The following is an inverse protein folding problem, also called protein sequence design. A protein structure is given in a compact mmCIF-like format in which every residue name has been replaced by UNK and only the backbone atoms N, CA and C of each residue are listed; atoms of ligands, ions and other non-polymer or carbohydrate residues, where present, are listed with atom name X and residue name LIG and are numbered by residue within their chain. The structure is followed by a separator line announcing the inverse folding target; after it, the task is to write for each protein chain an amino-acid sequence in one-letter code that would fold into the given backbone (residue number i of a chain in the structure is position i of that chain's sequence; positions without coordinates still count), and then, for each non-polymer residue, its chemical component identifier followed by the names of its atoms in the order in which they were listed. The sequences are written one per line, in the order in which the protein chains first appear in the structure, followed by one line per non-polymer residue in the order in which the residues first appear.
data_IF_820966240337
#
_entry.id   IF_820966240337
#
_cell.length_a   1.000
_cell.length_b   1.000
_cell.length_c   1.000
_cell.angle_alpha   90.00
_cell.angle_beta   90.00
_cell.angle_gamma   90.00
#
_symmetry.space_group_name_H-M   'P 1'
#
loop_
_entity.id
_entity.type
_entity.pdbx_description
1 polymer ?
#
# COMPACT_ATOMS: atom_id res chain seq x y z
N UNK A 1 9.81 2.54 -23.38
CA UNK A 1 9.49 3.61 -22.27
C UNK A 1 8.41 4.18 -22.11
N UNK A 2 6.94 3.60 -22.23
CA UNK A 2 5.54 4.36 -22.32
C UNK A 2 5.58 5.66 -21.53
N UNK A 3 5.61 6.78 -21.72
CA UNK A 3 5.51 8.45 -20.86
C UNK A 3 3.90 7.62 -20.14
N UNK A 4 4.55 7.94 -18.54
CA UNK A 4 3.24 8.46 -17.56
C UNK A 4 2.46 8.92 -18.27
N UNK A 5 0.78 9.00 -17.36
CA UNK A 5 -0.29 9.58 -18.10
C UNK A 5 -0.57 10.68 -17.08
N UNK A 6 -0.22 11.65 -17.46
CA UNK A 6 -0.64 13.21 -16.75
C UNK A 6 -2.04 13.53 -16.44
N UNK A 7 -2.00 13.84 -15.48
CA UNK A 7 -4.05 14.24 -15.43
C UNK A 7 -3.88 15.13 -14.72
N UNK A 8 -5.03 15.95 -14.51
CA UNK A 8 -5.35 17.12 -13.55
C UNK A 8 -6.08 16.46 -12.40
N UNK A 9 -5.81 16.85 -11.08
CA UNK A 9 -6.06 16.83 -9.70
C UNK A 9 -6.08 17.64 -9.06
N UNK A 10 -7.27 18.51 -8.98
CA UNK A 10 -7.48 20.07 -7.94
C UNK A 10 -6.76 20.58 -8.81
N UNK A 11 -6.86 20.72 -10.23
CA UNK A 11 -6.16 21.91 -10.53
C UNK A 11 -4.26 21.85 -10.72
N UNK A 12 -3.87 20.74 -10.48
CA UNK A 12 -2.03 20.52 -10.24
C UNK A 12 -2.25 19.10 -11.51
N UNK A 13 -1.13 19.33 -12.27
CA UNK A 13 -0.72 18.50 -12.63
C UNK A 13 -0.28 16.69 -12.11
N UNK A 14 -0.86 15.65 -12.14
CA UNK A 14 -0.02 14.72 -11.33
C UNK A 14 -0.03 13.76 -12.08
N UNK A 15 0.88 12.60 -11.84
CA UNK A 15 1.72 11.41 -12.73
C UNK A 15 0.99 10.25 -11.93
N UNK A 16 1.00 9.28 -13.04
CA UNK A 16 0.62 7.72 -12.35
C UNK A 16 1.93 7.00 -12.71
N UNK A 17 1.75 6.01 -11.08
CA UNK A 17 3.26 5.38 -11.31
C UNK A 17 3.16 4.24 -12.55
N UNK A 18 4.29 3.68 -12.38
CA UNK A 18 4.39 2.60 -13.83
C UNK A 18 3.37 1.58 -13.24
N UNK A 19 2.60 0.72 -14.30
CA UNK A 19 1.44 -0.70 -13.76
C UNK A 19 2.24 -1.63 -13.80
N UNK A 20 4.15 -2.25 -13.57
CA UNK A 20 4.59 -2.92 -13.12
C UNK A 20 6.26 -2.59 -12.47
N UNK A 21 5.99 -2.99 -11.73
CA UNK A 21 7.75 -2.63 -10.65
C UNK A 21 8.05 -3.54 -10.33
N UNK A 22 9.36 -4.16 -11.05
CA UNK A 22 9.75 -5.11 -10.81
C UNK A 22 11.21 -5.53 -9.67
N UNK A 23 11.41 -6.42 -9.07
CA UNK A 23 12.68 -6.31 -8.18
C UNK A 23 12.86 -7.79 -7.72
N UNK A 24 13.70 -8.19 -7.31
CA UNK A 24 14.41 -9.72 -6.91
C UNK A 24 13.98 -10.48 -6.98
N UNK A 25 13.13 -10.26 -5.83
CA UNK A 25 12.06 -11.77 -5.22
C UNK A 25 10.48 -11.34 -5.84
N UNK A 26 9.76 -10.45 -6.43
CA UNK A 26 8.75 -10.27 -6.38
C UNK A 26 8.58 -9.14 -7.89
N UNK A 27 7.49 -8.97 -8.14
CA UNK A 27 6.68 -7.88 -9.16
C UNK A 27 5.18 -7.34 -8.29
N UNK A 28 5.30 -5.99 -8.21
CA UNK A 28 4.07 -5.44 -8.14
C UNK A 28 3.49 -5.00 -9.19
N UNK A 29 2.51 -5.96 -9.22
CA UNK A 29 1.36 -5.41 -10.62
C UNK A 29 0.25 -4.40 -10.34
N UNK A 30 0.11 -3.65 -11.27
CA UNK A 30 -1.27 -2.93 -11.39
C UNK A 30 -2.65 -3.81 -11.17
N UNK A 31 -3.40 -3.51 -9.80
CA UNK A 31 -4.65 -4.13 -9.89
C UNK A 31 -5.54 -3.61 -11.06
N UNK A 32 -6.36 -4.54 -12.11
CA UNK A 32 -6.96 -4.31 -12.67
C UNK A 32 -8.01 -4.67 -12.58
N UNK A 33 -9.44 -4.27 -13.34
CA UNK A 33 -10.73 -5.30 -12.97
C UNK A 33 -10.58 -6.90 -13.13
N UNK A 34 -9.63 -7.25 -14.20
CA UNK A 34 -9.60 -8.97 -14.26
C UNK A 34 -8.92 -9.73 -13.53
N UNK A 35 -7.81 -8.67 -12.18
CA UNK A 35 -7.19 -9.46 -11.02
C UNK A 35 -8.13 -8.92 -10.01
N UNK A 36 -9.45 -8.05 -9.64
CA UNK A 36 -9.84 -7.85 -8.58
C UNK A 36 -10.02 -9.05 -7.68
N UNK A 37 -11.01 -10.39 -8.58
CA UNK A 37 -11.61 -11.44 -7.89
C UNK A 37 -10.35 -12.28 -7.04
N UNK A 38 -9.05 -12.33 -7.54
CA UNK A 38 -7.99 -12.95 -7.36
C UNK A 38 -7.70 -12.76 -6.32
N UNK A 39 -7.25 -11.18 -6.25
CA UNK A 39 -6.80 -10.47 -5.22
C UNK A 39 -7.75 -9.89 -3.91
N UNK A 40 -9.09 -9.83 -3.88
CA UNK A 40 -10.15 -10.16 -3.27
C UNK A 40 -10.30 -11.76 -2.33
N UNK A 41 -10.00 -12.93 -3.37
CA UNK A 41 -9.55 -14.28 -2.57
C UNK A 41 -8.63 -14.63 -1.82
N UNK A 42 -6.46 -13.82 -2.25
CA UNK A 42 -5.95 -13.58 -1.56
C UNK A 42 -6.26 -12.97 -0.57
N UNK A 43 -6.82 -11.81 -0.22
CA UNK A 43 -7.05 -10.70 0.98
C UNK A 43 -8.30 -11.98 1.96
N UNK A 44 -8.96 -12.43 1.25
CA UNK A 44 -9.93 -13.38 2.72
C UNK A 44 -9.70 -14.62 2.75
N UNK A 45 -8.11 -14.98 2.51
CA UNK A 45 -7.60 -16.57 2.55
C UNK A 45 -6.52 -15.87 3.53
N UNK A 46 -5.89 -14.30 3.87
CA UNK A 46 -5.58 -13.91 5.30
C UNK A 46 -6.71 -13.06 6.12
N UNK A 47 -7.49 -12.96 5.97
CA UNK A 47 -8.88 -12.08 6.95
C UNK A 47 -8.37 -12.32 8.06
N UNK A 48 -7.84 -13.58 8.69
CA UNK A 48 -8.18 -13.76 10.52
C UNK A 48 -6.83 -13.02 10.53
N UNK A 49 -5.63 -12.75 10.27
CA UNK A 49 -4.84 -11.88 10.07
C UNK A 49 -4.79 -10.37 9.87
N UNK A 50 -5.52 -10.55 8.92
CA UNK A 50 -5.35 -8.53 8.11
C UNK A 50 -6.38 -8.01 9.22
N UNK A 51 -7.38 -9.20 10.09
CA UNK A 51 -8.83 -7.53 10.98
C UNK A 51 -7.63 -7.37 11.89
N UNK A 52 -6.99 -8.06 12.74
CA UNK A 52 -5.79 -7.39 13.47
C UNK A 52 -5.40 -6.11 13.26
N UNK A 53 -5.30 -5.25 12.40
CA UNK A 53 -4.72 -4.02 12.02
C UNK A 53 -5.49 -3.56 10.62
N UNK A 54 -5.85 -4.31 10.25
CA UNK A 54 -7.13 -3.64 8.64
C UNK A 54 -8.51 -3.65 9.00
N UNK A 55 -9.23 -2.69 9.07
CA UNK A 55 -11.16 -2.78 9.22
C UNK A 55 -11.54 -3.21 8.13
N UNK A 56 -10.97 -3.48 7.07
CA UNK A 56 -12.36 -4.44 5.76
C UNK A 56 -11.23 -6.32 5.97
N UNK A 57 -10.24 -6.06 6.99
CA UNK A 57 -9.85 -7.56 6.81
C UNK A 57 -10.84 -8.68 7.39
N UNK A 58 -12.13 -8.21 7.99
CA UNK A 58 -12.95 -9.45 8.78
C UNK A 58 -14.26 -8.87 8.05
N UNK A 59 -14.87 -8.28 7.27
CA UNK A 59 -16.20 -7.00 6.76
C UNK A 59 -15.87 -7.67 5.04
N UNK A 60 -16.33 -8.78 4.67
CA UNK A 60 -16.44 -9.19 3.29
C UNK A 60 -16.95 -8.58 1.88
N UNK A 61 -18.07 -7.24 2.64
CA UNK A 61 -18.94 -6.57 1.92
C UNK A 61 -17.82 -5.55 1.83
N UNK A 62 -17.06 -4.44 2.94
CA UNK A 62 -16.13 -3.41 2.66
C UNK A 62 -15.53 -4.62 1.72
N UNK A 63 -14.56 -5.48 2.35
CA UNK A 63 -13.26 -5.39 1.41
C UNK A 63 -13.76 -5.76 -0.38
N UNK A 64 -14.66 -6.00 -0.77
CA UNK A 64 -15.02 -5.97 -2.07
C UNK A 64 -14.91 -4.66 -2.57
N UNK A 65 -16.03 -3.51 -1.71
CA UNK A 65 -15.72 -2.35 -2.10
C UNK A 65 -14.96 -1.90 -2.32
N UNK A 66 -14.07 -1.55 -1.53
CA UNK A 66 -12.62 -1.20 -1.20
C UNK A 66 -11.52 -2.06 -2.31
N UNK A 67 -11.38 -3.15 -2.72
CA UNK A 67 -10.61 -3.65 -3.14
C UNK A 67 -11.14 -3.71 -5.36
N UNK A 68 -12.87 -3.85 -4.91
CA UNK A 68 -13.54 -3.37 -6.36
C UNK A 68 -13.01 -1.94 -6.85
N UNK A 69 -13.19 -1.07 -5.93
CA UNK A 69 -13.01 0.58 -6.03
C UNK A 69 -11.57 0.52 -6.80
N UNK A 70 -10.67 0.12 -6.36
CA UNK A 70 -9.52 -0.12 -6.75
C UNK A 70 -8.60 0.16 -8.14
N UNK A 71 -9.25 0.12 -9.37
CA UNK A 71 -9.41 0.13 -11.28
C UNK A 71 -9.87 1.82 -11.29
N UNK A 72 -11.23 2.15 -10.05
CA UNK A 72 -11.74 3.31 -10.80
C UNK A 72 -10.40 4.72 -9.54
N UNK A 73 -10.20 4.21 -8.40
CA UNK A 73 -9.34 5.38 -7.68
C UNK A 73 -7.72 5.16 -8.61
N UNK A 74 -7.35 4.13 -9.12
CA UNK A 74 -6.15 4.27 -9.68
C UNK A 74 -6.27 5.60 -11.36
N UNK A 75 -7.36 5.37 -11.89
CA UNK A 75 -7.57 6.07 -13.35
C UNK A 75 -8.15 7.63 -13.15
N UNK A 76 -8.42 7.58 -11.70
CA UNK A 76 -8.73 8.74 -10.95
C UNK A 76 -8.04 9.31 -9.78
N UNK A 77 -6.13 8.97 -10.00
CA UNK A 77 -5.33 9.53 -9.27
C UNK A 77 -5.30 9.21 -8.09
N UNK A 78 -6.53 8.73 -7.15
CA UNK A 78 -6.94 8.84 -5.58
C UNK A 78 -5.91 7.82 -4.75
N UNK A 79 -5.73 6.74 -5.63
CA UNK A 79 -5.01 5.54 -4.99
C UNK A 79 -4.26 4.59 -6.08
N UNK A 80 -3.22 4.02 -5.85
CA UNK A 80 -2.65 3.02 -6.74
C UNK A 80 -2.27 1.30 -6.35
N UNK A 81 -3.32 0.53 -6.27
CA UNK A 81 -3.28 -1.04 -6.02
C UNK A 81 -2.30 -1.62 -6.32
N UNK A 82 -1.31 -2.06 -6.04
CA UNK A 82 -0.61 -3.24 -6.68
C UNK A 82 -0.97 -4.51 -5.96
N UNK A 83 -1.16 -5.29 -7.09
CA UNK A 83 -1.12 -7.02 -6.61
C UNK A 83 0.63 -7.41 -6.43
N UNK A 84 1.41 -7.99 -5.27
CA UNK A 84 2.35 -8.49 -5.22
C UNK A 84 2.77 -9.90 -5.50
N UNK A 85 3.28 -10.30 -6.37
CA UNK A 85 3.51 -12.01 -6.70
C UNK A 85 4.81 -12.01 -6.77
N UNK A 86 5.15 -13.39 -7.00
CA UNK A 86 6.71 -13.96 -7.27
C UNK A 86 6.89 -13.95 -8.39
N UNK A 87 5.96 -13.92 -9.61
CA UNK A 87 5.86 -13.64 -10.87
C UNK A 87 5.18 -12.62 -11.88
N UNK A 88 5.20 -12.66 -12.65
CA UNK A 88 3.55 -11.45 -13.14
C UNK A 88 2.75 -13.06 -13.84
N UNK A 89 2.96 -13.90 -13.34
CA UNK A 89 1.38 -15.24 -13.53
C UNK A 89 1.27 -16.09 -12.28
N UNK A 90 2.12 -15.44 -11.22
CA UNK A 90 2.34 -16.06 -9.87
C UNK A 90 0.71 -15.81 -9.07
N UNK A 91 0.31 -16.08 -8.21
CA UNK A 91 -0.93 -16.21 -7.07
C UNK A 91 -0.56 -14.50 -6.49
N UNK A 92 -1.53 -13.93 -6.09
CA UNK A 92 -1.68 -12.56 -4.95
C UNK A 92 -0.66 -13.64 -3.86
N UNK A 93 0.36 -12.70 -3.62
CA UNK A 93 0.78 -13.09 -2.50
C UNK A 93 1.31 -11.60 -1.26
N UNK A 94 0.45 -10.43 -1.68
CA UNK A 94 0.12 -9.55 -0.72
C UNK A 94 -0.20 -8.31 -1.39
N UNK A 95 -1.07 -7.29 -1.39
CA UNK A 95 -0.87 -5.80 -1.44
C UNK A 95 -0.31 -5.21 -1.19
N UNK A 96 -0.15 -3.85 -2.16
CA UNK A 96 0.62 -2.56 -1.46
C UNK A 96 0.01 -1.50 -2.53
N UNK A 97 -0.21 -0.59 -1.58
CA UNK A 97 -1.17 0.76 -2.34
C UNK A 97 0.13 2.20 -2.25
N UNK A 98 -0.38 3.25 -3.01
CA UNK A 98 -0.16 4.35 -2.77
C UNK A 98 -1.02 5.15 -2.86
N UNK A 99 -1.54 5.68 -1.17
CA UNK A 99 -2.55 6.46 -1.18
C UNK A 99 -2.56 8.46 -1.45
N UNK A 100 -3.28 8.87 -1.87
CA UNK A 100 -2.95 10.88 -2.01
C UNK A 100 -4.23 11.27 -1.04
N UNK A 101 -3.51 10.75 0.24
CA UNK A 101 -4.66 11.68 1.49
C UNK A 101 -3.89 12.11 2.52
N UNK A 102 -2.66 11.93 2.18
CA UNK A 102 -1.65 13.21 3.53
C UNK A 102 -0.70 14.32 2.53
N UNK A 103 -1.91 14.89 1.90
CA UNK A 103 -1.33 15.93 1.63
C UNK A 103 -1.27 16.15 -0.51
N UNK A 104 -1.37 17.57 -0.47
CA UNK A 104 -1.23 17.15 -2.20
C UNK A 104 0.40 16.92 -2.76
N UNK A 105 1.45 16.94 -2.08
CA UNK A 105 2.67 16.37 -2.28
C UNK A 105 2.99 15.39 -1.36
N UNK A 106 2.42 14.30 -0.70
CA UNK A 106 2.61 13.04 -0.25
C UNK A 106 1.79 11.79 -0.72
N UNK A 107 2.48 10.90 -0.68
CA UNK A 107 1.90 9.77 -1.08
C UNK A 107 2.23 8.73 0.39
N UNK A 108 0.89 8.17 0.56
CA UNK A 108 1.16 7.62 2.35
C UNK A 108 1.24 5.89 1.17
N UNK A 109 2.14 4.70 2.01
CA UNK A 109 2.09 4.19 1.67
C UNK A 109 1.34 2.79 2.34
N UNK A 110 0.46 2.08 1.86
CA UNK A 110 -0.48 0.81 2.69
C UNK A 110 -0.14 -0.65 2.12
N UNK A 111 0.12 -1.72 2.73
CA UNK A 111 0.59 -2.90 2.59
C UNK A 111 0.57 -4.05 3.50
N UNK A 112 0.30 -5.30 2.89
CA UNK A 112 0.05 -6.51 3.56
C UNK A 112 0.72 -7.31 2.96
N UNK A 113 0.99 -8.90 3.68
CA UNK A 113 1.40 -9.87 2.92
C UNK A 113 0.68 -11.21 3.11
N UNK A 114 0.77 -12.25 2.39
CA UNK A 114 0.14 -13.48 2.77
C UNK A 114 1.60 -14.42 4.11
N UNK A 115 0.76 -14.60 5.08
CA UNK A 115 0.84 -15.62 6.21
C UNK A 115 2.51 -16.11 5.75
N UNK A 116 2.54 -16.82 4.67
CA UNK A 116 3.61 -18.13 4.36
C UNK A 116 5.23 -16.56 3.99
N UNK A 117 4.23 -15.77 3.26
CA UNK A 117 5.56 -14.90 2.81
C UNK A 117 6.50 -13.71 3.89
N UNK A 118 5.80 -13.70 5.12
CA UNK A 118 6.32 -13.01 6.52
C UNK A 118 7.24 -13.10 6.82
N UNK A 119 8.46 -12.38 7.41
CA UNK A 119 9.57 -12.46 7.84
C UNK A 119 11.01 -12.92 7.44
N UNK A 120 10.24 -12.59 6.02
CA UNK A 120 11.85 -13.03 5.35
C UNK A 120 12.63 -11.54 4.19
N UNK A 121 11.81 -10.50 5.18
CA UNK A 121 12.02 -8.89 4.16
C UNK A 121 11.33 -8.58 3.20
N UNK A 122 10.69 -9.47 2.40
CA UNK A 122 9.83 -9.06 1.15
C UNK A 122 9.16 -8.14 1.30
N UNK A 123 8.39 -8.13 2.36
CA UNK A 123 7.80 -6.43 2.75
C UNK A 123 8.67 -5.47 2.61
N UNK A 124 10.04 -5.22 2.85
CA UNK A 124 11.21 -4.23 3.34
C UNK A 124 11.22 -4.26 1.64
N UNK A 125 11.75 -4.95 1.15
CA UNK A 125 12.31 -4.60 -0.18
C UNK A 125 10.68 -3.76 -1.10
N UNK A 126 9.83 -4.84 -1.12
CA UNK A 126 8.75 -4.20 -2.04
C UNK A 126 8.11 -2.90 -1.59
N UNK A 127 8.02 -2.35 -0.35
CA UNK A 127 7.97 -0.80 -0.05
C UNK A 127 9.05 -0.14 -0.48
N UNK A 128 10.45 -0.76 0.04
CA UNK A 128 11.38 0.39 -0.56
C UNK A 128 11.77 0.44 -2.07
N UNK A 129 11.17 -0.38 -3.03
CA UNK A 129 11.34 -0.13 -4.39
C UNK A 129 9.98 1.16 -4.65
N UNK A 130 8.76 0.76 -4.07
CA UNK A 130 7.69 1.51 -4.14
C UNK A 130 7.76 3.04 -4.11
N UNK A 131 8.49 3.23 -2.76
CA UNK A 131 9.10 4.47 -1.71
C UNK A 131 10.25 5.73 -3.32
N UNK A 132 11.05 4.47 -3.71
CA UNK A 132 11.77 5.04 -5.01
C UNK A 132 10.80 5.47 -6.52
N UNK A 133 9.47 4.49 -6.43
CA UNK A 133 9.08 5.00 -7.55
C UNK A 133 7.52 6.08 -7.16
N UNK A 134 7.31 6.09 -6.20
CA UNK A 134 6.61 7.49 -5.72
C UNK A 134 7.23 9.10 -5.52
N UNK A 135 8.34 8.72 -4.59
CA UNK A 135 9.41 9.59 -5.01
C UNK A 135 10.04 10.17 -6.26
N UNK A 136 10.02 9.20 -7.32
CA UNK A 136 10.29 9.87 -8.95
C UNK A 136 9.44 10.67 -9.22
N UNK A 137 7.86 10.56 -8.53
CA UNK A 137 7.10 11.56 -9.17
C UNK A 137 6.86 12.68 -9.06
N UNK A 138 6.96 13.92 -10.37
CA UNK A 138 7.44 15.33 -10.09
C UNK A 138 6.93 16.28 -8.89
N UNK A 139 5.23 15.91 -8.57
CA UNK A 139 4.88 15.99 -7.44
C UNK A 139 4.58 15.40 -6.38
N UNK A 140 5.29 14.39 -5.92
CA UNK A 140 5.55 14.02 -4.75
C UNK A 140 6.82 14.06 -4.23
N UNK A 141 6.83 15.19 -3.02
CA UNK A 141 8.50 15.70 -2.15
C UNK A 141 7.98 14.63 -0.83
N UNK A 142 6.83 13.79 -0.14
CA UNK A 142 7.37 12.50 0.67
C UNK A 142 6.47 11.62 0.61
N UNK A 143 6.46 10.24 1.12
CA UNK A 143 5.78 9.04 1.53
C UNK A 143 5.79 9.14 2.67
N UNK A 144 4.99 9.12 3.03
CA UNK A 144 4.69 8.47 4.12
C UNK A 144 3.65 7.01 4.71
N UNK A 145 4.19 6.13 6.10
CA UNK A 145 3.60 5.06 6.03
C UNK A 145 2.81 5.41 8.26
N UNK A 146 1.84 5.07 7.77
CA UNK A 146 0.84 4.61 8.76
C UNK A 146 0.67 3.66 9.31
N UNK A 147 1.37 3.44 10.84
CA UNK A 147 1.13 1.96 11.68
C UNK A 147 0.58 2.38 13.12
N UNK A 148 -0.07 1.38 13.30
CA UNK A 148 -0.50 1.06 14.92
C UNK A 148 0.77 1.15 15.63
N UNK A 149 1.17 2.23 17.02
CA UNK A 149 1.69 1.24 17.54
C UNK A 149 2.09 0.12 18.51
N UNK A 150 1.33 -0.86 18.26
CA UNK A 150 1.07 -1.97 18.52
C UNK A 150 1.48 -2.98 17.33
N UNK A 151 1.46 -2.31 16.24
CA UNK A 151 2.13 -3.20 15.07
C UNK A 151 3.29 -3.04 15.05
N UNK A 152 3.98 -3.90 15.84
CA UNK A 152 5.93 -3.77 15.73
C UNK A 152 6.27 -4.38 14.17
N UNK A 153 5.51 -5.40 13.99
CA UNK A 153 6.08 -5.88 12.37
C UNK A 153 5.87 -4.82 11.39
N UNK A 154 4.92 -4.58 11.49
CA UNK A 154 4.68 -3.07 10.21
C UNK A 154 5.53 -1.99 10.64
N UNK A 155 5.82 -1.34 11.87
CA UNK A 155 6.57 -0.32 12.31
C UNK A 155 8.29 -0.53 11.96
N UNK A 156 8.78 -1.72 12.06
CA UNK A 156 10.20 -1.93 11.42
C UNK A 156 10.58 -2.39 10.28
N UNK A 157 9.54 -2.13 9.16
CA UNK A 157 9.62 -2.00 7.70
C UNK A 157 10.22 -0.48 7.44
N UNK A 158 9.44 0.72 7.98
CA UNK A 158 10.09 2.46 7.92
C UNK A 158 11.11 2.01 8.74
N UNK A 159 11.39 1.82 9.46
CA UNK A 159 12.51 1.46 10.49
C UNK A 159 14.18 0.96 9.71
N UNK A 160 13.82 0.05 9.14
CA UNK A 160 15.12 -0.60 7.88
C UNK A 160 14.80 0.00 7.27
N UNK A 161 14.26 1.03 6.50
CA UNK A 161 14.15 2.17 5.27
C UNK A 161 14.75 2.96 5.82
N UNK A 162 14.97 3.60 6.75
CA UNK A 162 15.41 4.97 6.69
C UNK A 162 14.46 5.85 7.20
N UNK A 163 13.01 5.43 7.35
CA UNK A 163 12.09 6.45 7.34
C UNK A 163 12.37 6.88 9.09
N UNK A 164 11.86 8.31 9.29
CA UNK A 164 11.87 8.89 10.46
C UNK A 164 10.59 8.76 10.94
N UNK A 165 10.49 8.65 12.24
CA UNK A 165 9.20 8.80 13.17
C UNK A 165 9.00 10.26 13.32
N UNK A 166 7.84 11.04 12.67
CA UNK A 166 7.56 12.24 12.60
C UNK A 166 6.58 12.80 13.66
N UNK A 167 6.02 11.93 14.22
CA UNK A 167 4.73 11.95 15.12
C UNK A 167 4.29 11.05 15.74
N UNK A 168 3.16 10.70 16.54
CA UNK A 168 2.11 9.81 17.34
C UNK A 168 0.92 10.69 17.49
N UNK A 169 0.03 10.19 16.14
CA UNK A 169 -1.40 10.78 16.77
C UNK A 169 -2.19 9.93 17.77
N UNK A 170 -3.01 10.59 18.23
CA UNK A 170 -4.51 9.70 18.56
C UNK A 170 -5.33 9.51 17.44
N UNK A 171 -5.99 8.28 16.93
CA UNK A 171 -6.70 7.62 16.59
C UNK A 171 -7.73 6.81 16.73
N UNK A 172 -9.23 7.25 16.46
CA UNK A 172 -9.88 6.18 16.93
C UNK A 172 -9.82 4.49 16.68
N UNK A 173 -9.88 3.91 17.37
CA UNK A 173 -9.92 2.09 17.52
C UNK A 173 -10.91 1.46 16.48
N UNK A 174 -10.39 1.06 15.83
CA UNK A 174 -11.83 -0.18 14.49
C UNK A 174 -11.09 -1.44 14.56
N UNK A 175 -9.96 -1.62 14.79
CA UNK A 175 -9.74 -3.50 14.95
C UNK A 175 -9.56 -3.74 16.53
N UNK A 176 -9.62 -4.78 17.15
CA UNK A 176 -9.07 -5.04 18.22
C UNK A 176 -8.00 -5.17 18.85
N UNK A 177 -7.15 -4.98 17.71
CA UNK A 177 -5.47 -4.94 18.26
C UNK A 177 -4.51 -3.41 18.01
N UNK A 178 -5.50 -2.94 17.82
CA UNK A 178 -5.02 -1.08 17.63
C UNK A 178 -5.10 -0.66 19.02
N UNK A 179 -4.29 0.29 19.50
CA UNK A 179 -3.60 0.49 20.52
C UNK A 179 -4.46 2.04 20.67
N UNK A 180 -4.92 2.81 19.37
CA UNK A 180 -5.31 4.16 19.63
C UNK A 180 -4.07 5.03 18.92
N UNK A 181 -2.85 4.74 18.89
CA UNK A 181 -1.57 5.03 18.73
C UNK A 181 -1.30 5.34 17.55
N UNK A 182 -1.17 5.72 16.20
CA UNK A 182 -0.77 5.89 15.23
C UNK A 182 0.41 6.91 15.02
N UNK A 183 1.59 5.65 14.52
CA UNK A 183 2.91 6.33 14.28
C UNK A 183 2.76 6.99 13.08
N UNK A 184 3.41 7.76 12.65
CA UNK A 184 3.30 8.50 11.08
C UNK A 184 4.59 8.44 10.63
N UNK A 185 5.25 7.53 9.89
CA UNK A 185 6.75 7.80 9.44
C UNK A 185 7.06 8.27 8.00
N UNK A 186 7.84 9.08 8.06
CA UNK A 186 8.34 10.09 6.30
C UNK A 186 9.56 9.65 6.08
N UNK A 187 9.53 9.65 4.73
CA UNK A 187 10.75 9.40 4.44
C UNK A 187 11.86 10.62 4.74
N UNK A 188 13.07 10.58 5.05
CA UNK A 188 13.82 11.63 5.36
C UNK A 188 13.79 12.71 4.49
#
# INVERSE_FOLDING_TARGET
MRRGRNSLLDGRMVSAPPDRIAFDRGVLTRVREADVADFIGAAAANAERLREWIPWGDDPAYRRERIGGAPVDWEQHRAYLYALRESDDGAVIGGFSLHRRVGPDGLEIGYWLDAAHTGAGLATEAVGVLTAVALALPEVERVEIHTDEGNTRSAAVPRRLGYRLARVDAFEVRTGSETGRLQIWVTP
#
